data_IF_681870480994
#
_entry.id   IF_681870480994
#
_cell.length_a   1.000
_cell.length_b   1.000
_cell.length_c   1.000
_cell.angle_alpha   90.00
_cell.angle_beta   90.00
_cell.angle_gamma   90.00
#
_symmetry.space_group_name_H-M   'P 1'
#
loop_
_entity.id
_entity.type
_entity.pdbx_description
1 polymer ?
#
# COMPACT_ATOMS: atom_id res chain seq x y z
N UNK A 1 6.29 4.55 -12.81
CA UNK A 1 6.96 3.48 -13.31
C UNK A 1 6.83 1.99 -13.42
N UNK A 2 7.05 1.54 -12.31
CA UNK A 2 6.59 0.15 -11.68
C UNK A 2 5.38 -0.39 -11.86
N UNK A 3 4.40 0.67 -11.23
CA UNK A 3 2.84 0.68 -11.94
C UNK A 3 2.45 0.38 -13.21
N UNK A 4 3.27 0.98 -13.71
CA UNK A 4 3.18 1.00 -15.82
C UNK A 4 2.05 2.46 -16.09
N UNK A 5 2.19 3.33 -15.37
CA UNK A 5 1.22 4.19 -15.18
C UNK A 5 2.12 5.15 -16.63
N UNK A 6 3.52 5.41 -15.96
CA UNK A 6 4.27 6.48 -17.21
C UNK A 6 5.90 5.09 -17.47
N UNK A 7 5.96 5.60 -18.53
CA UNK A 7 7.21 4.93 -19.12
C UNK A 7 8.40 5.35 -18.72
N UNK A 8 9.34 4.93 -18.09
CA UNK A 8 10.76 4.93 -17.99
C UNK A 8 11.11 6.02 -19.47
N UNK A 9 12.37 6.91 -19.11
CA UNK A 9 13.29 7.56 -20.05
C UNK A 9 14.08 7.03 -20.79
N UNK A 10 14.59 5.43 -20.06
CA UNK A 10 15.94 4.87 -20.17
C UNK A 10 15.51 3.86 -19.16
N UNK A 11 16.34 2.35 -19.23
CA UNK A 11 16.48 1.41 -18.04
C UNK A 11 15.41 0.61 -18.52
N UNK A 12 15.12 -0.86 -17.80
CA UNK A 12 14.16 -1.38 -17.70
C UNK A 12 13.99 -1.57 -16.18
N UNK A 13 12.77 -2.06 -15.91
CA UNK A 13 12.25 -2.71 -14.90
C UNK A 13 11.86 -4.33 -14.57
N UNK A 14 12.62 -4.70 -14.13
CA UNK A 14 12.54 -6.06 -13.88
C UNK A 14 11.35 -6.61 -12.49
N UNK A 15 10.44 -7.55 -12.61
CA UNK A 15 9.67 -8.40 -12.03
C UNK A 15 9.94 -9.63 -12.08
N UNK A 16 10.57 -10.28 -10.48
CA UNK A 16 10.71 -11.69 -10.50
C UNK A 16 11.55 -11.99 -11.69
N UNK A 17 12.67 -11.20 -12.06
CA UNK A 17 14.07 -11.32 -12.73
C UNK A 17 13.59 -11.45 -14.18
N UNK A 18 12.61 -10.96 -14.90
CA UNK A 18 12.26 -11.10 -16.18
C UNK A 18 11.43 -9.43 -16.23
N UNK A 19 11.00 -8.61 -17.38
CA UNK A 19 10.72 -7.25 -18.00
C UNK A 19 9.52 -7.41 -17.45
N UNK A 20 9.05 -6.53 -16.59
CA UNK A 20 7.47 -6.22 -15.98
C UNK A 20 6.48 -6.20 -17.14
N UNK A 21 5.42 -7.22 -16.95
CA UNK A 21 3.90 -7.15 -18.13
C UNK A 21 3.06 -6.32 -17.08
N UNK A 22 2.47 -6.20 -18.21
CA UNK A 22 0.53 -5.29 -17.92
C UNK A 22 -0.13 -6.49 -16.81
N UNK A 23 0.31 -7.94 -16.56
CA UNK A 23 -0.17 -9.03 -16.09
C UNK A 23 0.22 -8.82 -14.67
N UNK A 24 1.62 -8.34 -14.34
CA UNK A 24 1.97 -8.21 -13.19
C UNK A 24 1.52 -7.06 -12.29
N UNK A 25 0.68 -6.35 -12.81
CA UNK A 25 0.03 -5.17 -12.30
C UNK A 25 -0.98 -5.46 -11.07
N UNK A 26 -1.61 -7.09 -11.76
CA UNK A 26 -2.66 -6.90 -10.81
C UNK A 26 -1.57 -7.74 -9.32
N UNK A 27 -0.38 -8.01 -9.20
CA UNK A 27 0.33 -8.57 -8.44
C UNK A 27 0.60 -7.50 -7.43
N UNK A 28 0.64 -6.20 -8.28
CA UNK A 28 1.19 -4.93 -7.16
C UNK A 28 -0.13 -4.37 -6.44
N UNK A 29 0.34 -4.07 -4.80
CA UNK A 29 -0.85 -3.12 -4.53
C UNK A 29 -0.33 -1.69 -4.20
N UNK A 30 -0.93 -0.74 -4.51
CA UNK A 30 -0.21 1.11 -4.55
C UNK A 30 -1.34 1.65 -3.79
N UNK A 31 -0.46 2.09 -3.04
CA UNK A 31 -1.27 2.86 -2.16
C UNK A 31 -0.39 4.26 -2.48
N UNK A 32 -0.90 5.46 -3.07
CA UNK A 32 -0.71 7.04 -2.92
C UNK A 32 -1.05 7.74 -1.90
N UNK A 33 0.14 8.91 -1.76
CA UNK A 33 -0.01 9.83 -0.53
C UNK A 33 -1.49 10.21 -1.05
N UNK A 34 -1.89 10.59 -2.13
CA UNK A 34 -3.11 11.31 -2.38
C UNK A 34 -4.41 10.19 -2.77
N UNK A 35 -5.27 10.19 -2.60
CA UNK A 35 -6.76 9.98 -2.39
C UNK A 35 -6.96 9.54 -3.91
N UNK A 36 -7.01 8.10 -4.29
CA UNK A 36 -7.55 7.21 -5.33
C UNK A 36 -8.67 7.08 -5.25
N UNK A 37 -9.95 7.50 -3.85
CA UNK A 37 -10.84 7.16 -3.75
C UNK A 37 -12.29 7.97 -4.59
N UNK A 38 -13.21 7.26 -5.43
CA UNK A 38 -14.25 7.97 -6.19
C UNK A 38 -15.58 8.75 -4.97
N UNK A 39 -15.32 9.50 -5.17
CA UNK A 39 -16.03 10.66 -3.94
C UNK A 39 -17.34 10.05 -3.44
N UNK A 40 -18.21 10.28 -5.04
CA UNK A 40 -19.71 10.08 -5.08
C UNK A 40 -20.31 8.28 -4.85
N UNK A 41 -19.34 7.50 -5.15
CA UNK A 41 -19.77 5.93 -4.53
C UNK A 41 -19.65 5.31 -3.95
N UNK A 42 -20.06 4.55 -2.70
CA UNK A 42 -20.06 3.98 -1.98
C UNK A 42 -18.87 3.33 -2.13
N UNK A 43 -18.63 2.88 -0.35
CA UNK A 43 -17.11 2.47 0.56
C UNK A 43 -17.49 0.62 0.07
N UNK A 44 -18.40 0.09 0.20
CA UNK A 44 -18.16 -1.41 -0.69
C UNK A 44 -18.48 -1.73 -1.98
N UNK A 45 -19.21 -0.67 -2.59
CA UNK A 45 -19.12 -1.07 -4.34
C UNK A 45 -18.04 -0.41 -5.02
N UNK A 46 -16.95 0.46 -4.43
CA UNK A 46 -15.74 0.65 -4.84
C UNK A 46 -14.53 -0.07 -4.40
N UNK A 47 -15.07 -0.41 -2.97
CA UNK A 47 -13.67 -2.01 -2.98
C UNK A 47 -13.86 -3.13 -3.59
N UNK A 48 -14.86 -3.40 -4.08
CA UNK A 48 -15.25 -4.74 -5.03
C UNK A 48 -14.97 -4.13 -6.22
N UNK A 49 -15.04 -2.97 -6.77
CA UNK A 49 -14.67 -2.04 -7.89
C UNK A 49 -12.95 -2.93 -8.09
N UNK A 50 -12.44 -2.43 -6.76
CA UNK A 50 -11.01 -2.39 -7.14
C UNK A 50 -10.43 -3.62 -6.52
N UNK A 51 -10.71 -4.65 -6.00
CA UNK A 51 -10.58 -5.99 -5.47
C UNK A 51 -10.80 -6.97 -7.18
N UNK A 52 -12.06 -6.42 -7.68
CA UNK A 52 -12.03 -6.64 -9.11
C UNK A 52 -11.20 -6.80 -10.16
N UNK A 53 -10.65 -5.16 -10.14
CA UNK A 53 -9.99 -4.72 -10.85
C UNK A 53 -8.06 -5.41 -11.04
N UNK A 54 -8.13 -5.63 -9.96
CA UNK A 54 -7.23 -6.66 -9.27
C UNK A 54 -7.16 -8.64 -9.13
N UNK A 55 -8.25 -8.77 -10.57
CA UNK A 55 -8.34 -9.99 -11.02
C UNK A 55 -8.72 -10.66 -9.68
N UNK A 56 -9.77 -10.17 -8.83
CA UNK A 56 -10.63 -11.05 -8.28
C UNK A 56 -11.73 -11.46 -8.23
N UNK A 57 -12.30 -12.77 -8.35
CA UNK A 57 -13.86 -13.34 -8.64
C UNK A 57 -15.08 -12.05 -7.14
N UNK A 58 -15.55 -12.02 -8.22
CA UNK A 58 -16.96 -11.51 -7.36
C UNK A 58 -17.04 -11.99 -6.04
N UNK A 59 -16.89 -13.09 -5.78
CA UNK A 59 -17.19 -14.34 -4.51
C UNK A 59 -16.18 -13.97 -3.63
N UNK A 60 -14.87 -13.94 -4.22
CA UNK A 60 -13.61 -14.06 -3.47
C UNK A 60 -13.18 -12.56 -2.86
N UNK A 61 -13.75 -11.36 -3.76
CA UNK A 61 -13.55 -10.07 -3.22
C UNK A 61 -14.48 -9.86 -2.33
N UNK A 62 -15.54 -10.29 -2.16
CA UNK A 62 -16.81 -10.46 -0.92
C UNK A 62 -16.60 -10.84 -0.13
N UNK A 63 -15.80 -11.87 0.21
CA UNK A 63 -15.20 -13.03 0.94
C UNK A 63 -14.43 -11.84 2.03
N UNK A 64 -13.17 -11.56 1.58
CA UNK A 64 -11.70 -11.47 2.17
C UNK A 64 -12.42 -9.44 2.13
N UNK A 65 -13.06 -9.22 1.50
CA UNK A 65 -13.20 -7.21 2.37
C UNK A 65 -14.31 -7.34 3.13
N UNK A 66 -15.00 -8.49 3.87
CA UNK A 66 -15.86 -8.64 4.94
C UNK A 66 -14.50 -9.09 6.09
N UNK A 67 -13.63 -9.87 5.66
CA UNK A 67 -12.55 -9.78 7.12
C UNK A 67 -11.87 -8.50 7.09
N UNK A 68 -11.44 -8.08 6.39
CA UNK A 68 -11.17 -6.40 6.24
C UNK A 68 -11.44 -5.50 6.80
N UNK A 69 -12.98 -5.71 6.73
CA UNK A 69 -14.16 -4.42 7.02
C UNK A 69 -14.22 -4.77 8.61
N UNK A 70 -14.50 -6.52 9.04
CA UNK A 70 -14.45 -6.57 10.36
C UNK A 70 -13.04 -6.23 11.30
N UNK A 71 -12.23 -6.59 10.65
CA UNK A 71 -10.94 -6.50 11.56
C UNK A 71 -10.51 -5.25 11.78
N UNK A 72 -11.15 -3.85 10.63
CA UNK A 72 -10.85 -2.68 10.87
C UNK A 72 -11.77 -1.84 11.53
N UNK A 73 -12.99 -2.89 11.81
CA UNK A 73 -14.24 -1.99 12.89
C UNK A 73 -14.83 -1.21 11.98
N UNK A 74 -14.98 -1.21 10.68
CA UNK A 74 -15.96 -0.33 9.26
C UNK A 74 -16.83 -0.85 8.46
N UNK A 75 -17.52 -2.22 9.41
CA UNK A 75 -18.43 -3.01 8.62
C UNK A 75 -19.60 -2.22 8.19
N UNK A 76 -20.02 -0.83 9.40
CA UNK A 76 -21.15 0.14 8.83
C UNK A 76 -20.59 0.67 8.41
N UNK A 77 -19.59 0.63 7.45
CA UNK A 77 -19.24 1.89 6.34
C UNK A 77 -19.19 1.24 5.16
N UNK A 78 -19.90 0.38 4.88
CA UNK A 78 -20.03 -0.33 3.35
C UNK A 78 -21.03 0.37 2.63
N UNK A 79 -22.20 0.96 3.13
CA UNK A 79 -23.38 1.54 1.90
C UNK A 79 -22.76 3.31 2.40
N UNK A 80 -21.97 3.58 3.41
CA UNK A 80 -21.52 5.32 2.92
C UNK A 80 -21.22 5.93 2.12
N UNK A 81 -21.21 6.25 1.36
CA UNK A 81 -20.23 7.72 0.32
C UNK A 81 -19.10 7.81 0.98
N UNK A 82 -18.02 7.55 -0.31
CA UNK A 82 -16.48 8.47 0.48
C UNK A 82 -16.63 9.32 0.79
N UNK A 83 -17.27 10.55 -0.01
CA UNK A 83 -17.18 11.95 0.58
C UNK A 83 -17.98 12.52 2.18
N UNK A 84 -18.37 10.86 2.56
CA UNK A 84 -18.63 11.06 3.44
C UNK A 84 -17.72 11.04 4.86
N UNK A 85 -16.46 10.49 4.49
CA UNK A 85 -15.59 9.58 5.51
C UNK A 85 -14.41 11.12 5.40
N UNK A 86 -13.76 10.88 7.02
CA UNK A 86 -12.79 11.83 7.30
C UNK A 86 -11.67 11.31 6.88
N UNK A 87 -10.71 12.00 6.56
CA UNK A 87 -9.55 11.69 6.26
C UNK A 87 -8.88 10.27 6.54
N UNK A 88 -8.83 10.22 7.95
CA UNK A 88 -8.33 8.97 8.50
C UNK A 88 -9.28 7.67 8.16
N UNK A 89 -10.46 8.03 7.91
CA UNK A 89 -11.37 6.87 7.50
C UNK A 89 -11.20 6.79 6.30
N UNK A 90 -11.40 7.60 5.38
CA UNK A 90 -10.77 7.13 3.98
C UNK A 90 -9.51 6.45 3.15
N UNK A 91 -8.35 6.75 4.67
CA UNK A 91 -7.11 5.85 4.51
C UNK A 91 -7.03 4.29 4.52
N UNK A 92 -8.10 4.17 5.67
CA UNK A 92 -8.17 2.47 6.31
C UNK A 92 -8.82 2.20 5.03
N UNK A 93 -9.76 2.56 4.28
CA UNK A 93 -10.51 2.16 2.85
C UNK A 93 -9.54 2.28 1.81
N UNK A 94 -8.42 3.07 1.66
CA UNK A 94 -7.66 3.49 0.64
C UNK A 94 -6.71 1.80 1.00
N UNK A 95 -5.89 2.15 2.31
CA UNK A 95 -5.50 0.92 2.28
C UNK A 95 -5.60 -1.10 2.16
N UNK A 96 -7.20 -0.74 2.47
CA UNK A 96 -7.99 -2.16 2.81
C UNK A 96 -7.99 -2.45 1.27
N UNK A 97 -8.19 -1.46 0.11
CA UNK A 97 -8.46 -1.64 -0.97
C UNK A 97 -7.13 -2.29 -1.74
N UNK A 98 -5.68 -1.41 -1.10
CA UNK A 98 -4.65 -1.94 -2.05
C UNK A 98 -3.93 -2.94 -1.24
N UNK A 99 -4.73 -3.74 -0.41
CA UNK A 99 -4.04 -5.15 0.05
C UNK A 99 -5.29 -6.51 -0.40
N UNK A 100 -6.11 -6.38 -0.16
CA UNK A 100 -7.12 -7.15 -0.59
C UNK A 100 -7.36 -8.48 -1.42
N UNK A 101 -6.34 -7.94 -2.25
CA UNK A 101 -5.87 -8.61 -3.33
C UNK A 101 -5.01 -9.44 -3.55
N UNK A 102 -3.99 -9.58 -1.92
CA UNK A 102 -3.11 -10.03 -1.64
C UNK A 102 -2.00 -9.74 -2.60
N UNK A 103 -1.37 -8.93 -3.00
CA UNK A 103 0.13 -8.23 -3.74
C UNK A 103 0.63 -9.05 -3.30
N UNK A 104 1.92 -9.18 -4.09
CA UNK A 104 3.33 -9.91 -3.88
C UNK A 104 4.20 -8.65 -3.52
N UNK A 105 3.95 -7.75 -4.78
CA UNK A 105 4.65 -6.39 -3.94
C UNK A 105 3.51 -5.02 -3.48
N UNK A 106 4.09 -4.67 -1.95
CA UNK A 106 3.55 -3.81 -2.36
C UNK A 106 4.25 -2.60 -2.31
N UNK A 107 3.79 -1.30 -2.29
CA UNK A 107 4.22 0.10 -2.98
C UNK A 107 3.52 1.14 -2.09
N UNK A 108 4.26 2.06 -0.91
CA UNK A 108 3.01 2.77 0.13
C UNK A 108 3.97 3.50 -0.02
N UNK A 109 3.32 4.76 -0.83
CA UNK A 109 3.91 6.44 -0.65
C UNK A 109 3.20 6.63 0.81
N UNK A 110 3.90 7.30 1.91
CA UNK A 110 3.68 7.90 2.85
C UNK A 110 2.20 7.34 3.77
N UNK A 111 2.19 6.19 3.85
CA UNK A 111 1.35 5.32 4.33
C UNK A 111 0.56 5.85 5.77
N UNK A 112 1.18 6.62 6.97
CA UNK A 112 0.73 6.73 8.03
C UNK A 112 0.31 8.02 7.74
N UNK A 113 0.36 8.89 6.85
CA UNK A 113 0.02 10.33 6.95
C UNK A 113 -1.53 10.09 6.91
N UNK A 114 -1.47 11.24 7.87
CA UNK A 114 -2.98 11.50 8.33
C UNK A 114 -3.85 10.85 9.10
N UNK A 115 -3.30 10.02 9.84
CA UNK A 115 -3.77 8.86 10.80
C UNK A 115 -3.46 9.38 12.18
N UNK A 116 -3.89 9.09 13.10
CA UNK A 116 -3.64 9.13 14.38
C UNK A 116 -2.92 8.61 14.91
N UNK A 117 -2.23 8.40 15.87
CA UNK A 117 -1.22 7.48 16.39
C UNK A 117 -2.33 5.96 16.25
N UNK A 118 -3.11 5.62 17.26
CA UNK A 118 -4.07 4.76 17.48
C UNK A 118 -3.99 3.80 15.79
N UNK A 119 -4.51 4.84 15.18
CA UNK A 119 -4.87 4.07 13.36
C UNK A 119 -3.65 3.83 12.68
N UNK A 120 -2.76 4.35 12.39
CA UNK A 120 -1.00 4.28 12.09
C UNK A 120 -0.70 3.16 12.83
N UNK A 121 -0.74 3.19 14.04
CA UNK A 121 -0.19 1.76 14.32
C UNK A 121 -1.06 0.29 13.85
N UNK A 122 -2.20 0.47 13.86
CA UNK A 122 -2.66 -0.50 13.26
C UNK A 122 -2.42 -0.99 11.67
N UNK A 123 -1.99 0.12 10.76
CA UNK A 123 -1.70 -0.05 9.38
C UNK A 123 -0.20 -1.07 9.57
N UNK A 124 0.68 -0.36 10.72
CA UNK A 124 1.88 -0.54 10.86
C UNK A 124 2.01 -2.35 11.45
N UNK A 125 1.50 -2.68 12.16
CA UNK A 125 1.14 -4.06 12.23
C UNK A 125 0.72 -4.75 10.89
N UNK A 126 -0.16 -3.92 10.17
CA UNK A 126 -0.94 -5.22 9.31
C UNK A 126 0.10 -5.05 8.22
N UNK A 127 1.18 -4.07 7.71
CA UNK A 127 2.40 -4.06 6.84
C UNK A 127 3.03 -5.00 7.48
N UNK A 128 3.50 -5.58 9.07
CA UNK A 128 4.57 -6.08 9.33
C UNK A 128 4.57 -7.57 8.56
N UNK A 129 2.52 -7.47 9.33
CA UNK A 129 1.95 -8.82 9.07
C UNK A 129 2.18 -9.69 7.40
N UNK A 130 1.97 -8.75 6.42
CA UNK A 130 2.06 -8.77 4.83
C UNK A 130 3.29 -9.08 4.98
N UNK A 131 4.23 -8.27 5.26
CA UNK A 131 5.90 -8.48 5.32
C UNK A 131 6.16 -9.95 5.65
N UNK A 132 5.73 -10.57 6.68
CA UNK A 132 5.70 -12.06 7.38
C UNK A 132 5.34 -12.41 6.29
N UNK A 133 4.24 -12.26 5.74
CA UNK A 133 3.55 -14.18 4.99
C UNK A 133 4.04 -13.58 3.55
N UNK A 134 5.21 -12.84 3.17
CA UNK A 134 5.99 -13.16 2.15
C UNK A 134 6.01 -11.87 1.07
N UNK A 135 5.06 -10.75 1.53
CA UNK A 135 5.15 -9.87 0.59
C UNK A 135 6.04 -8.77 0.42
N UNK A 136 6.69 -8.52 -0.78
CA UNK A 136 7.88 -7.25 -1.18
C UNK A 136 7.28 -5.93 -0.62
N UNK A 137 8.00 -5.52 0.01
CA UNK A 137 6.89 -4.00 0.31
C UNK A 137 8.39 -2.70 0.06
N UNK A 138 7.73 -1.55 -0.57
CA UNK A 138 8.87 -0.90 -1.13
C UNK A 138 8.10 0.50 -0.01
N UNK A 139 8.73 0.88 0.83
CA UNK A 139 7.83 2.11 1.62
C UNK A 139 8.44 3.32 1.43
N UNK A 140 7.86 4.73 0.85
CA UNK A 140 8.66 6.11 1.10
C UNK A 140 7.83 6.63 1.92
N UNK A 141 8.78 7.41 2.87
CA UNK A 141 8.59 7.67 3.80
C UNK A 141 9.48 8.78 4.28
N UNK A 142 9.12 9.83 5.55
CA UNK A 142 10.65 10.88 5.73
C UNK A 142 10.90 10.59 7.65
N UNK A 143 9.69 9.81 7.97
CA UNK A 143 9.92 9.42 9.78
C UNK A 143 10.60 8.24 9.66
N UNK A 144 11.89 8.62 9.94
CA UNK A 144 13.07 7.49 10.71
C UNK A 144 12.40 6.53 11.20
N UNK A 145 11.94 7.08 12.77
CA UNK A 145 10.92 5.56 13.20
C UNK A 145 10.59 5.00 12.16
N UNK A 146 9.41 5.21 11.75
CA UNK A 146 8.84 4.15 10.93
C UNK A 146 9.96 3.93 9.89
N UNK A 147 10.94 3.96 9.43
CA UNK A 147 12.14 3.42 8.47
C UNK A 147 12.85 2.01 9.34
N UNK A 148 13.41 2.30 10.89
CA UNK A 148 13.80 1.53 12.08
C UNK A 148 12.93 0.65 11.88
N UNK A 149 11.75 0.73 12.01
CA UNK A 149 10.37 -0.48 12.28
C UNK A 149 10.13 -1.10 11.37
N UNK A 150 10.13 -0.64 10.54
CA UNK A 150 9.45 -1.75 8.88
C UNK A 150 10.96 -1.84 8.24
N UNK A 151 11.76 -1.44 7.47
CA UNK A 151 12.30 -1.77 6.98
C UNK A 151 13.80 -2.34 7.16
N UNK A 152 14.11 -3.42 5.92
CA UNK A 152 15.60 -3.67 6.49
C UNK A 152 16.68 -3.16 6.01
N UNK A 153 15.74 -2.44 4.49
CA UNK A 153 17.27 -1.69 3.72
C UNK A 153 16.83 -0.45 3.44
N UNK A 154 17.44 0.35 3.16
CA UNK A 154 17.13 1.84 3.05
C UNK A 154 17.48 2.58 1.89
N UNK A 155 17.09 3.33 1.37
CA UNK A 155 17.92 4.02 0.06
C UNK A 155 17.25 5.87 0.74
N UNK A 156 18.50 6.23 0.64
CA UNK A 156 18.55 8.12 1.11
C UNK A 156 18.62 8.80 0.01
N UNK A 157 17.45 9.10 -0.76
CA UNK A 157 17.73 10.40 -1.88
C UNK A 157 17.67 11.60 -1.60
N UNK A 158 18.61 11.92 -2.29
CA UNK A 158 18.09 13.57 -1.88
C UNK A 158 18.40 14.57 -3.51
N UNK A 159 18.33 15.32 -3.74
CA UNK A 159 18.12 16.20 -5.20
C UNK A 159 18.63 15.09 -5.79
N UNK A 160 16.98 14.34 -6.34
CA UNK A 160 17.27 12.77 -7.35
C UNK A 160 18.46 12.50 -7.58
N UNK A 161 19.13 11.86 -6.22
CA UNK A 161 20.61 11.09 -6.22
C UNK A 161 20.58 10.63 -5.19
N UNK A 162 20.68 9.26 -5.17
CA UNK A 162 21.06 7.86 -3.89
C UNK A 162 22.51 8.44 -2.98
N UNK A 163 21.71 8.87 -1.82
CA UNK A 163 23.27 9.59 -1.22
C UNK A 163 23.81 8.08 -0.01
N UNK A 164 22.81 7.64 0.14
CA UNK A 164 22.93 6.04 1.28
C UNK A 164 22.12 5.41 0.87
N UNK A 165 22.75 4.07 0.70
CA UNK A 165 21.82 2.60 0.56
C UNK A 165 22.38 1.11 1.62
N UNK A 166 21.71 0.91 1.76
CA UNK A 166 22.48 -0.78 2.57
C UNK A 166 21.07 -1.33 3.89
N UNK A 167 21.79 -1.99 4.70
CA UNK A 167 20.68 -2.68 6.00
C UNK A 167 20.64 -1.02 6.74
N UNK A 168 19.87 -1.52 7.45
CA UNK A 168 18.93 -1.02 8.56
C UNK A 168 20.08 -0.36 9.63
N UNK A 169 20.54 -1.57 10.09
CA UNK A 169 21.09 -1.84 11.31
C UNK A 169 22.58 -1.23 10.79
N UNK A 170 23.21 -1.73 9.66
CA UNK A 170 24.44 -1.28 9.66
C UNK A 170 24.75 0.29 9.44
N UNK A 171 23.17 1.19 8.67
CA UNK A 171 23.87 2.81 8.91
C UNK A 171 23.49 3.09 9.94
N UNK A 172 22.79 2.59 10.82
CA UNK A 172 22.19 3.23 12.34
C UNK A 172 23.92 2.73 12.94
N UNK A 173 24.47 2.02 13.02
CA UNK A 173 26.14 2.13 13.66
C UNK A 173 27.01 2.64 12.83
N UNK A 174 27.02 3.18 12.00
CA UNK A 174 27.75 3.72 11.13
C UNK A 174 27.55 5.44 11.31
N UNK A 175 26.20 5.97 11.74
CA UNK A 175 25.86 7.16 11.34
C UNK A 175 25.68 7.81 12.95
#
# INVERSE_FOLDING_TARGET
>A
IINRITIPGGGEVLFDGRPITQDDVEKIGYLPEERGLYRKMKVGDQAMYFARLKGMSSRDAAVELKKWFVKFGIESWWNKKVEELSKGMAQKVQFITTVVHKPSLLILDEPFSGFDPVNAQIIREEILRLKEEGATIILSTHNMESVEELCDNIALINKSHVVITGGVDEIRHKY
#
